data_IF_540311202697
#
_entry.id   IF_540311202697
#
_cell.length_a   1.000
_cell.length_b   1.000
_cell.length_c   1.000
_cell.angle_alpha   90.00
_cell.angle_beta   90.00
_cell.angle_gamma   90.00
#
_symmetry.space_group_name_H-M   'P 1'
#
loop_
_entity.id
_entity.type
_entity.pdbx_description
1 polymer ?
#
# COMPACT_ATOMS: atom_id res chain seq x y z
N UNK A 1 8.07 3.29 -16.82
CA UNK A 1 8.16 3.00 -15.69
C UNK A 1 8.37 3.95 -15.05
N UNK A 2 7.61 4.70 -14.20
CA UNK A 2 7.81 6.20 -13.45
C UNK A 2 9.04 5.66 -12.27
N UNK A 3 9.98 6.88 -12.68
CA UNK A 3 11.31 6.80 -11.09
C UNK A 3 10.92 5.98 -9.99
N UNK A 4 9.66 6.35 -9.57
CA UNK A 4 9.30 5.79 -8.30
C UNK A 4 8.89 4.02 -7.96
N UNK A 5 8.74 3.48 -9.08
CA UNK A 5 8.88 2.16 -9.41
C UNK A 5 10.05 1.99 -8.68
N UNK A 6 10.77 2.06 -9.10
CA UNK A 6 12.18 2.12 -9.03
C UNK A 6 12.98 1.97 -7.88
N UNK A 7 12.64 3.07 -6.65
CA UNK A 7 13.38 3.60 -5.87
C UNK A 7 13.08 2.24 -4.63
N UNK A 8 12.03 1.43 -4.69
CA UNK A 8 11.20 0.92 -4.05
C UNK A 8 11.87 -0.69 -3.68
N UNK A 9 12.20 -0.67 -5.30
CA UNK A 9 12.80 -2.42 -5.62
C UNK A 9 14.60 -2.46 -5.16
N UNK A 10 15.11 -1.31 -4.89
CA UNK A 10 16.31 -1.63 -4.13
C UNK A 10 16.70 -1.82 -2.83
N UNK A 11 15.10 -2.04 -2.11
CA UNK A 11 15.38 -2.08 -0.88
C UNK A 11 13.74 -3.27 -0.98
N UNK A 12 13.49 -4.18 -1.56
CA UNK A 12 12.34 -4.75 -0.93
C UNK A 12 12.53 -5.88 -0.43
N UNK A 13 13.44 -6.49 -0.10
CA UNK A 13 13.74 -7.47 1.70
C UNK A 13 13.20 -6.49 2.91
N UNK A 14 14.18 -5.02 2.96
CA UNK A 14 13.92 -4.41 4.00
C UNK A 14 12.51 -3.80 4.42
N UNK A 15 11.83 -3.31 2.90
CA UNK A 15 10.80 -3.18 2.94
C UNK A 15 9.67 -4.43 3.27
N UNK A 16 9.66 -5.53 3.45
CA UNK A 16 9.16 -6.98 3.59
C UNK A 16 9.72 -6.92 5.21
N UNK A 17 10.84 -6.65 5.54
CA UNK A 17 11.03 -6.57 6.68
C UNK A 17 10.42 -6.11 7.73
N UNK A 18 10.25 -5.16 7.32
CA UNK A 18 10.09 -3.55 7.92
C UNK A 18 8.78 -3.28 8.01
N UNK A 19 7.60 -3.36 7.31
CA UNK A 19 6.38 -3.30 6.92
C UNK A 19 5.51 -4.88 8.05
N UNK A 20 4.67 -4.28 8.87
CA UNK A 20 3.72 -5.28 8.92
C UNK A 20 2.74 -5.48 8.53
N UNK A 21 2.77 -7.00 8.31
CA UNK A 21 1.31 -7.58 7.41
C UNK A 21 0.16 -7.39 7.85
N UNK A 22 -1.10 -7.53 6.70
CA UNK A 22 -2.17 -6.73 7.52
C UNK A 22 -2.64 -8.11 7.73
N UNK A 23 -3.64 -7.57 8.70
CA UNK A 23 -4.82 -8.50 9.52
C UNK A 23 -5.91 -9.19 8.46
N UNK A 24 -6.56 -9.84 9.06
CA UNK A 24 -7.97 -10.21 7.84
C UNK A 24 -9.00 -9.61 8.12
N UNK A 25 -9.17 -8.45 8.95
CA UNK A 25 -10.19 -7.74 8.88
C UNK A 25 -9.89 -6.93 7.34
N UNK A 26 -9.33 -6.06 7.00
CA UNK A 26 -9.58 -5.32 5.68
C UNK A 26 -10.20 -6.02 4.52
N UNK A 27 -9.62 -7.19 4.21
CA UNK A 27 -9.94 -8.31 3.28
C UNK A 27 -11.31 -8.94 3.47
N UNK A 28 -11.65 -9.26 4.79
CA UNK A 28 -13.17 -9.75 5.25
C UNK A 28 -14.40 -8.78 5.06
N UNK A 29 -13.72 -7.67 5.53
CA UNK A 29 -15.13 -6.20 5.84
C UNK A 29 -14.90 -6.34 3.85
N UNK A 30 -14.27 -5.93 3.20
CA UNK A 30 -14.35 -5.65 1.70
C UNK A 30 -15.04 -6.69 1.20
N UNK A 31 -15.09 -7.83 1.50
CA UNK A 31 -15.98 -8.81 0.99
C UNK A 31 -17.25 -9.11 1.53
N UNK A 32 -17.28 -8.71 2.57
CA UNK A 32 -18.80 -8.61 3.13
C UNK A 32 -19.52 -7.28 2.19
N UNK A 33 -19.13 -6.19 2.40
CA UNK A 33 -19.69 -5.00 1.39
C UNK A 33 -19.16 -5.19 -0.04
N UNK A 34 -19.00 -6.36 -0.96
CA UNK A 34 -18.65 -6.44 -2.35
C UNK A 34 -19.63 -7.38 -2.20
N UNK A 35 -20.23 -8.10 -1.91
CA UNK A 35 -20.86 -9.80 -1.69
C UNK A 35 -19.82 -10.85 -2.70
N UNK A 36 -18.57 -10.98 -1.69
CA UNK A 36 -17.65 -11.69 -2.54
C UNK A 36 -17.83 -13.11 -1.82
N UNK A 37 -17.87 -14.31 -2.81
CA UNK A 37 -18.08 -15.48 -2.57
C UNK A 37 -16.61 -15.70 -2.26
N UNK A 38 -16.47 -16.93 -1.55
CA UNK A 38 -14.66 -17.54 -1.62
C UNK A 38 -14.22 -18.08 -2.88
N UNK A 39 -14.79 -17.90 -3.51
CA UNK A 39 -14.35 -18.47 -5.14
C UNK A 39 -14.61 -17.37 -6.35
N UNK A 40 -14.68 -16.05 -5.59
CA UNK A 40 -14.13 -14.87 -6.57
C UNK A 40 -12.85 -14.45 -7.02
N UNK A 41 -12.65 -13.91 -8.14
CA UNK A 41 -11.36 -14.06 -9.12
C UNK A 41 -11.28 -12.44 -8.43
N UNK A 42 -9.91 -12.82 -7.66
CA UNK A 42 -9.70 -10.87 -7.26
C UNK A 42 -8.14 -10.77 -7.90
N UNK A 43 -7.93 -9.77 -7.65
CA UNK A 43 -6.65 -9.02 -8.19
C UNK A 43 -6.36 -8.02 -6.99
N UNK A 44 -5.21 -8.28 -6.54
CA UNK A 44 -3.96 -7.37 -5.83
C UNK A 44 -3.28 -6.62 -6.65
N UNK A 45 -3.59 -5.15 -6.82
CA UNK A 45 -3.20 -4.38 -8.17
C UNK A 45 -2.12 -3.39 -7.60
N UNK A 46 -0.85 -3.52 -8.05
CA UNK A 46 0.55 -2.58 -7.34
C UNK A 46 0.67 -3.95 -5.52
N UNK A 47 1.51 -5.05 -5.85
CA UNK A 47 1.48 -6.04 -4.63
C UNK A 47 2.20 -5.72 -4.07
N UNK A 48 3.02 -4.81 -4.59
CA UNK A 48 4.43 -5.08 -3.75
C UNK A 48 5.20 -6.10 -3.22
N UNK A 49 5.88 -6.58 -2.13
CA UNK A 49 6.06 -7.59 -1.56
C UNK A 49 4.82 -8.39 -1.56
N UNK A 50 3.88 -8.55 -1.64
CA UNK A 50 2.77 -9.70 -1.33
C UNK A 50 1.92 -9.43 -0.19
N UNK A 51 2.43 -8.44 0.70
CA UNK A 51 1.55 -8.41 1.66
C UNK A 51 0.08 -8.79 1.56
N UNK A 52 -0.33 -7.77 1.30
CA UNK A 52 -1.88 -8.16 1.17
C UNK A 52 -2.24 -9.50 0.21
N UNK A 53 -1.53 -9.63 -0.63
CA UNK A 53 -1.84 -11.16 -1.61
C UNK A 53 -1.79 -12.16 -0.67
N UNK A 54 -1.05 -12.21 0.82
CA UNK A 54 -0.92 -13.47 1.26
C UNK A 54 -2.47 -13.81 1.70
N UNK A 55 -2.88 -11.70 2.45
CA UNK A 55 -4.42 -12.17 3.26
C UNK A 55 -5.39 -12.62 1.89
N UNK A 56 -5.26 -12.26 0.44
CA UNK A 56 -6.23 -12.56 -0.38
C UNK A 56 -6.64 -14.23 -0.19
N UNK A 57 -5.45 -14.70 -0.81
CA UNK A 57 -4.98 -15.94 -0.41
C UNK A 57 -5.51 -16.69 0.49
N UNK A 58 -5.52 -16.46 1.40
CA UNK A 58 -6.24 -16.99 2.64
C UNK A 58 -7.85 -16.89 2.70
N UNK A 59 -7.83 -15.84 1.91
CA UNK A 59 -10.02 -15.69 1.65
C UNK A 59 -10.22 -16.21 0.45
N UNK A 60 -9.88 -16.00 -0.66
CA UNK A 60 -10.72 -16.41 -1.73
C UNK A 60 -9.50 -17.56 -2.91
N UNK A 61 -9.88 -18.49 -3.84
CA UNK A 61 -9.51 -19.11 -4.26
C UNK A 61 -8.89 -18.69 -5.21
N UNK A 62 -9.16 -18.00 -6.11
CA UNK A 62 -8.85 -17.32 -7.32
C UNK A 62 -8.21 -15.44 -6.78
N UNK A 63 -6.68 -15.46 -6.91
CA UNK A 63 -5.97 -14.34 -6.49
C UNK A 63 -4.77 -14.18 -7.24
N UNK A 64 -5.18 -13.37 -8.26
CA UNK A 64 -3.84 -12.80 -9.14
C UNK A 64 -3.04 -11.41 -8.27
N UNK A 65 -1.97 -11.62 -8.20
CA UNK A 65 -1.25 -10.18 -7.88
C UNK A 65 -0.67 -9.44 -9.27
N UNK A 66 -0.26 -8.27 -9.60
CA UNK A 66 0.27 -7.15 -10.69
C UNK A 66 1.39 -6.47 -9.78
N UNK A 67 2.71 -6.63 -10.27
CA UNK A 67 3.37 -5.54 -9.71
C UNK A 67 4.73 -5.58 -10.93
N UNK A 68 4.45 -3.96 -11.10
CA UNK A 68 5.66 -3.40 -12.25
C UNK A 68 7.34 -3.65 -11.54
N UNK A 69 7.76 -3.62 -10.38
CA UNK A 69 8.84 -4.25 -9.80
C UNK A 69 9.51 -5.35 -10.19
N UNK A 70 10.57 -5.69 -10.36
CA UNK A 70 10.82 -7.10 -10.62
C UNK A 70 11.34 -7.73 -9.33
N UNK A 71 12.29 -6.79 -8.24
CA UNK A 71 12.44 -7.26 -7.12
C UNK A 71 11.51 -7.31 -5.67
N UNK A 72 10.47 -6.33 -5.59
CA UNK A 72 9.37 -6.60 -5.17
C UNK A 72 8.41 -7.69 -5.74
N UNK A 73 8.13 -8.02 -6.91
CA UNK A 73 7.88 -8.94 -7.56
C UNK A 73 8.27 -10.49 -7.34
N UNK A 74 9.19 -10.64 -7.35
CA UNK A 74 10.34 -11.90 -6.91
C UNK A 74 9.81 -12.47 -5.43
N UNK A 75 10.02 -11.14 -4.55
CA UNK A 75 9.28 -11.69 -2.89
C UNK A 75 7.88 -11.83 -2.54
N UNK A 76 6.60 -12.32 -3.51
CA UNK A 76 5.01 -12.60 -3.73
C UNK A 76 5.52 -14.01 -3.92
N UNK A 77 5.10 -14.63 -2.34
CA UNK A 77 4.66 -15.89 -2.01
C UNK A 77 4.28 -16.82 -3.22
N UNK A 78 4.24 -18.14 -3.73
CA UNK A 78 3.40 -18.36 -4.68
C UNK A 78 3.50 -18.47 -6.07
N UNK A 79 3.15 -19.33 -7.06
CA UNK A 79 3.86 -19.03 -8.64
C UNK A 79 2.19 -18.02 -9.20
N UNK A 80 2.76 -16.91 -9.60
CA UNK A 80 1.56 -16.07 -10.45
C UNK A 80 1.67 -14.62 -10.49
N UNK A 81 2.28 -14.25 -9.61
CA UNK A 81 2.77 -12.57 -9.53
C UNK A 81 3.06 -11.91 -10.95
N UNK A 82 2.14 -11.17 -11.44
CA UNK A 82 2.11 -10.93 -13.39
C UNK A 82 3.38 -9.77 -13.11
N UNK A 83 3.98 -9.72 -14.33
CA UNK A 83 4.14 -7.92 -14.65
C UNK A 83 3.13 -7.37 -15.15
N UNK A 84 3.20 -5.93 -14.58
CA UNK A 84 2.31 -5.11 -15.16
C UNK A 84 2.66 -3.38 -14.84
N UNK A 85 1.26 -2.77 -15.17
CA UNK A 85 1.39 -1.77 -14.33
C UNK A 85 -0.20 -1.41 -14.44
N UNK A 86 -0.80 -0.26 -13.40
CA UNK A 86 -1.98 -0.45 -13.36
C UNK A 86 -2.87 0.57 -14.46
N UNK A 87 -1.96 1.06 -15.48
CA UNK A 87 -2.46 1.33 -16.74
C UNK A 87 -2.34 0.38 -17.96
N UNK A 88 -1.93 -0.75 -17.88
CA UNK A 88 -1.37 -1.84 -18.70
C UNK A 88 -1.64 -3.19 -17.88
N UNK A 89 -2.97 -3.62 -17.31
CA UNK A 89 -2.99 -4.52 -16.53
C UNK A 89 -3.25 -5.99 -17.36
N UNK A 90 -2.20 -7.12 -17.52
CA UNK A 90 -2.15 -8.07 -18.17
C UNK A 90 -3.61 -9.43 -18.01
N UNK A 91 -4.39 -8.85 -17.97
CA UNK A 91 -5.66 -9.52 -17.79
C UNK A 91 -6.65 -9.27 -18.57
N UNK A 92 -7.38 -10.46 -18.90
CA UNK A 92 -8.67 -10.29 -20.22
C UNK A 92 -9.64 -9.31 -19.85
N UNK A 93 -10.41 -8.72 -20.37
CA UNK A 93 -11.86 -8.10 -20.53
C UNK A 93 -12.50 -8.93 -19.12
N UNK A 94 -13.39 -7.96 -18.30
CA UNK A 94 -14.31 -8.71 -17.37
C UNK A 94 -14.06 -10.14 -16.83
N UNK A 95 -13.04 -10.29 -16.74
CA UNK A 95 -12.32 -11.49 -15.48
C UNK A 95 -12.28 -11.28 -14.01
N UNK A 96 -12.44 -10.05 -13.45
CA UNK A 96 -12.30 -10.11 -12.40
C UNK A 96 -13.39 -9.48 -11.49
N UNK A 97 -13.98 -9.95 -10.00
CA UNK A 97 -14.73 -9.69 -9.41
C UNK A 97 -14.41 -8.63 -8.72
N UNK A 98 -13.20 -8.52 -8.22
CA UNK A 98 -12.54 -7.24 -7.71
C UNK A 98 -11.43 -6.98 -7.84
N UNK A 99 -10.89 -5.84 -7.15
CA UNK A 99 -9.58 -5.31 -7.65
C UNK A 99 -8.96 -4.66 -6.33
N UNK A 100 -8.11 -4.95 -5.77
CA UNK A 100 -7.73 -4.57 -4.55
C UNK A 100 -6.36 -3.54 -4.68
N UNK A 101 -6.01 -2.26 -3.99
CA UNK A 101 -5.32 -1.44 -4.20
C UNK A 101 -4.56 -1.39 -2.72
N UNK A 102 -3.43 -1.75 -1.86
CA UNK A 102 -3.26 -1.82 -0.44
C UNK A 102 -2.06 -0.72 -0.66
N UNK A 103 -1.53 0.13 0.32
CA UNK A 103 -0.86 1.14 -0.47
C UNK A 103 -0.11 1.52 -1.65
N UNK A 104 -1.04 1.51 -2.22
CA UNK A 104 -0.38 1.46 -3.71
C UNK A 104 -1.03 2.65 -4.74
N UNK A 105 -2.55 2.79 -4.84
CA UNK A 105 -3.16 3.44 -5.75
C UNK A 105 -2.96 4.85 -5.88
N UNK A 106 -2.34 5.55 -5.11
CA UNK A 106 -1.92 7.43 -4.87
C UNK A 106 -0.51 7.00 -5.80
N UNK A 107 0.32 6.18 -6.45
CA UNK A 107 1.05 6.06 -7.24
C UNK A 107 0.56 5.96 -8.69
N UNK A 108 -0.32 5.48 -9.14
CA UNK A 108 -0.92 5.57 -10.39
C UNK A 108 -2.61 6.04 -10.32
N UNK A 109 -2.94 7.03 -9.90
CA UNK A 109 -4.44 7.39 -9.49
C UNK A 109 -4.28 8.48 -10.63
N UNK A 110 -4.60 8.00 -11.55
CA UNK A 110 -5.18 8.84 -13.08
C UNK A 110 -6.09 7.94 -13.93
N UNK A 111 -6.78 8.76 -15.22
CA UNK A 111 -7.86 8.28 -15.55
C UNK A 111 -7.77 6.72 -16.24
N UNK A 112 -6.46 6.82 -16.65
CA UNK A 112 -6.03 5.72 -17.79
C UNK A 112 -6.06 4.25 -16.57
N UNK A 113 -5.51 4.03 -15.39
CA UNK A 113 -5.39 3.60 -14.50
C UNK A 113 -6.54 2.94 -14.20
N UNK A 114 -7.46 3.84 -14.20
CA UNK A 114 -9.25 3.63 -13.66
C UNK A 114 -10.12 2.90 -14.78
N UNK A 115 -9.88 3.58 -16.21
CA UNK A 115 -10.06 2.76 -17.20
C UNK A 115 -9.54 1.21 -17.37
N UNK A 116 -8.39 1.02 -16.88
CA UNK A 116 -7.99 -0.47 -17.04
C UNK A 116 -8.10 -1.49 -15.89
N UNK A 117 -8.84 -0.75 -14.87
CA UNK A 117 -9.07 -1.35 -13.84
C UNK A 117 -10.84 -1.79 -14.21
N UNK A 118 -11.50 -0.79 -14.64
CA UNK A 118 -12.86 -0.86 -15.21
C UNK A 118 -12.61 -2.19 -15.90
N UNK A 119 -11.62 -1.98 -17.24
CA UNK A 119 -11.89 -3.10 -18.35
C UNK A 119 -11.99 -4.54 -18.21
N UNK A 120 -10.77 -4.84 -16.73
CA UNK A 120 -11.02 -6.26 -16.05
C UNK A 120 -11.81 -6.51 -15.48
N UNK A 121 -12.69 -5.54 -14.66
CA UNK A 121 -13.72 -5.76 -13.74
C UNK A 121 -15.24 -6.42 -14.37
N UNK A 122 -15.77 -7.69 -14.30
CA UNK A 122 -17.45 -7.66 -14.28
C UNK A 122 -18.08 -6.50 -14.73
N UNK A 123 -19.14 -6.75 -14.58
CA UNK A 123 -20.46 -5.94 -14.57
C UNK A 123 -20.27 -5.72 -12.84
N UNK A 124 -20.32 -4.56 -12.39
CA UNK A 124 -20.98 -4.55 -10.78
C UNK A 124 -19.82 -5.01 -9.87
N UNK A 125 -18.79 -5.39 -10.97
CA UNK A 125 -17.32 -5.73 -9.92
C UNK A 125 -16.71 -4.42 -9.13
N UNK A 126 -15.91 -4.68 -8.16
CA UNK A 126 -15.83 -3.78 -6.79
C UNK A 126 -14.11 -3.20 -7.17
N UNK A 127 -14.35 -1.99 -6.62
CA UNK A 127 -12.65 -1.12 -6.41
C UNK A 127 -12.43 -1.14 -4.56
N UNK A 128 -11.30 -1.60 -4.55
CA UNK A 128 -11.12 -1.68 -2.92
C UNK A 128 -10.19 -1.02 -2.76
N UNK A 129 -9.92 0.30 -2.05
CA UNK A 129 -8.53 0.94 -1.64
C UNK A 129 -8.29 1.19 -0.21
N UNK A 130 -7.03 0.02 0.16
CA UNK A 130 -6.73 0.41 1.21
C UNK A 130 -5.78 1.30 1.62
N UNK A 131 -5.54 1.43 3.34
CA UNK A 131 -4.44 2.79 3.55
C UNK A 131 -4.26 2.70 5.13
N UNK A 132 -3.18 2.59 5.54
CA UNK A 132 -2.92 2.44 7.17
C UNK A 132 -2.32 3.78 7.56
N UNK A 133 -3.11 4.15 8.70
CA UNK A 133 -2.25 5.69 9.18
C UNK A 133 -1.73 4.98 10.64
N UNK A 134 0.11 5.55 11.06
CA UNK A 134 0.84 4.43 11.89
C UNK A 134 1.71 5.93 12.33
N UNK A 135 1.18 7.32 12.21
CA UNK A 135 2.46 7.86 12.72
C UNK A 135 2.59 8.39 14.23
N UNK A 136 1.23 7.69 15.23
CA UNK A 136 1.35 8.06 16.81
C UNK A 136 1.53 6.91 17.52
N UNK A 137 3.22 7.27 17.26
CA UNK A 137 3.38 5.55 18.53
C UNK A 137 3.45 6.76 20.20
N UNK A 138 3.22 5.32 21.01
CA UNK A 138 2.99 5.72 22.37
C UNK A 138 3.80 5.17 23.02
N UNK A 139 4.97 4.89 23.47
CA UNK A 139 5.33 6.61 23.81
C UNK A 139 5.96 7.05 22.54
N UNK A 140 5.79 8.70 22.02
CA UNK A 140 6.35 9.12 21.30
C UNK A 140 8.38 8.93 21.13
N UNK A 141 8.90 8.86 20.07
CA UNK A 141 10.26 8.97 19.97
C UNK A 141 10.32 9.91 20.72
N UNK A 142 11.97 9.90 20.90
CA UNK A 142 12.76 11.24 21.18
C UNK A 142 12.24 12.44 20.66
N UNK A 143 12.32 13.35 21.30
CA UNK A 143 12.02 14.69 20.54
C UNK A 143 13.48 14.81 19.30
N UNK A 144 14.63 15.09 19.72
CA UNK A 144 15.33 14.29 18.53
C UNK A 144 15.48 13.91 17.23
N UNK A 145 15.27 12.45 17.98
CA UNK A 145 14.61 11.63 16.39
C UNK A 145 13.01 12.51 15.92
N UNK A 146 12.54 13.04 16.44
CA UNK A 146 11.13 13.44 16.09
C UNK A 146 11.58 14.63 15.42
N UNK A 147 12.27 15.67 15.71
CA UNK A 147 13.20 16.46 14.70
C UNK A 147 13.75 16.20 13.55
N UNK A 148 14.94 15.49 13.84
CA UNK A 148 15.45 14.60 12.49
C UNK A 148 14.21 14.57 11.23
N UNK A 149 13.25 13.68 11.84
CA UNK A 149 12.54 13.24 10.98
C UNK A 149 11.33 14.67 10.50
N UNK A 150 11.40 14.94 11.15
CA UNK A 150 10.20 16.38 10.47
C UNK A 150 11.40 17.09 9.41
N UNK A 151 12.36 17.08 9.84
CA UNK A 151 13.51 17.96 8.82
C UNK A 151 13.66 17.01 7.36
N UNK A 152 13.59 15.71 7.62
CA UNK A 152 13.39 15.09 5.78
C UNK A 152 12.07 14.96 5.63
N UNK A 153 11.40 15.30 6.50
CA UNK A 153 9.97 15.06 5.45
C UNK A 153 9.52 16.13 5.24
N UNK A 154 9.87 17.60 6.15
CA UNK A 154 9.54 19.06 5.38
C UNK A 154 10.56 19.06 4.06
N UNK A 155 11.41 18.33 3.33
CA UNK A 155 12.23 18.66 2.19
C UNK A 155 11.35 18.80 1.16
N UNK A 156 11.32 19.88 0.21
CA UNK A 156 10.98 20.10 -0.69
C UNK A 156 11.69 19.25 -2.16
N UNK A 157 12.63 18.99 -2.12
CA UNK A 157 13.06 18.33 -3.47
C UNK A 157 13.28 16.79 -3.16
N UNK A 158 12.42 16.03 -1.66
CA UNK A 158 12.23 14.60 -1.87
C UNK A 158 10.85 14.33 -2.22
N UNK A 159 10.70 13.41 -2.60
CA UNK A 159 9.20 12.84 -2.96
C UNK A 159 8.13 12.63 -2.08
N UNK A 160 7.34 13.00 -2.45
CA UNK A 160 6.05 13.14 -1.20
C UNK A 160 5.42 12.21 -2.17
N UNK A 161 4.49 11.43 -1.64
CA UNK A 161 3.25 10.75 -1.60
C UNK A 161 2.02 11.71 -1.88
N UNK A 162 1.68 11.55 -3.21
CA UNK A 162 0.20 11.91 -3.67
C UNK A 162 -1.14 11.51 -2.44
N UNK A 163 -0.91 10.48 -2.00
CA UNK A 163 -1.44 10.06 -0.58
C UNK A 163 -2.54 10.85 0.72
N UNK A 164 -0.94 12.06 0.62
CA UNK A 164 -1.42 12.81 1.93
C UNK A 164 -2.36 14.20 1.52
N UNK A 165 -2.97 14.44 0.32
CA UNK A 165 -3.31 15.11 0.20
C UNK A 165 -4.96 15.07 -0.42
N UNK A 166 -5.42 13.99 -0.49
CA UNK A 166 -6.46 13.10 -0.97
C UNK A 166 -6.26 13.44 -2.13
N UNK A 167 -5.66 14.19 -3.41
CA UNK A 167 -5.61 14.32 -4.62
C UNK A 167 -5.64 13.56 -5.67
N UNK A 168 -5.43 11.83 -5.21
CA UNK A 168 -5.70 10.63 -5.46
C UNK A 168 -7.55 10.66 -6.02
N UNK A 169 -8.16 11.17 -4.99
CA UNK A 169 -9.88 11.24 -5.83
C UNK A 169 -10.36 11.94 -6.36
N UNK A 170 -9.76 13.16 -7.55
CA UNK A 170 -9.89 13.93 -8.20
C UNK A 170 -9.71 13.08 -9.77
N UNK A 171 -9.48 11.68 -9.92
CA UNK A 171 -9.52 11.08 -10.79
C UNK A 171 -10.62 10.03 -11.14
N UNK A 172 -11.65 10.41 -9.63
CA UNK A 172 -12.95 9.35 -10.18
C UNK A 172 -14.21 10.22 -10.57
N UNK A 173 -13.77 11.77 -10.46
CA UNK A 173 -14.78 12.34 -10.78
C UNK A 173 -15.17 12.07 -12.29
N UNK A 174 -16.20 11.72 -13.02
CA UNK A 174 -16.31 11.25 -14.17
C UNK A 174 -16.13 9.34 -14.92
N UNK A 175 -15.90 8.74 -13.98
CA UNK A 175 -15.21 7.87 -13.88
C UNK A 175 -16.30 7.03 -13.90
N UNK A 176 -16.20 5.48 -14.80
CA UNK A 176 -17.40 4.80 -14.74
C UNK A 176 -17.36 4.17 -13.32
N UNK A 177 -17.21 4.43 -12.55
CA UNK A 177 -17.28 3.47 -10.88
C UNK A 177 -17.98 4.81 -10.12
N UNK A 178 -19.08 4.18 -9.36
CA UNK A 178 -20.31 4.60 -8.17
C UNK A 178 -19.31 5.56 -7.26
N UNK A 179 -20.12 5.95 -6.42
CA UNK A 179 -19.28 7.16 -5.44
C UNK A 179 -18.42 6.49 -4.38
N UNK A 180 -17.58 6.98 -4.34
CA UNK A 180 -16.57 6.19 -2.87
C UNK A 180 -17.34 6.31 -1.62
N UNK A 181 -17.19 4.90 -1.30
CA UNK A 181 -17.48 4.82 0.51
C UNK A 181 -16.63 4.48 1.21
N UNK A 182 -16.13 5.41 2.22
CA UNK A 182 -15.45 5.41 3.12
C UNK A 182 -15.65 4.34 4.70
N UNK A 183 -14.81 3.56 5.20
CA UNK A 183 -15.03 3.06 6.24
C UNK A 183 -13.47 2.92 6.93
N UNK A 184 -13.75 3.01 8.40
CA UNK A 184 -12.23 3.25 9.14
C UNK A 184 -12.34 2.24 10.28
N UNK A 185 -11.59 1.00 10.05
CA UNK A 185 -11.71 0.25 10.81
C UNK A 185 -11.73 0.27 12.26
N UNK A 186 -11.22 -0.69 13.26
CA UNK A 186 -10.50 -0.55 14.55
C UNK A 186 -9.54 -0.81 14.56
N UNK A 187 -8.70 0.37 15.18
CA UNK A 187 -7.55 0.03 15.32
C UNK A 187 -6.80 -0.96 16.03
N UNK A 188 -5.90 -1.11 15.35
CA UNK A 188 -5.03 -2.55 16.35
C UNK A 188 -3.59 -1.65 16.42
N UNK A 189 -3.01 -2.29 17.30
CA UNK A 189 -1.88 -1.57 17.97
C UNK A 189 -0.80 -2.56 17.78
N UNK A 190 0.54 -2.39 16.95
CA UNK A 190 1.42 -3.17 16.95
C UNK A 190 2.40 -2.76 18.08
N UNK A 191 2.82 -3.75 18.80
CA UNK A 191 4.06 -3.50 19.80
C UNK A 191 5.56 -3.51 18.81
N UNK A 192 6.36 -2.64 18.88
CA UNK A 192 7.29 -2.54 17.86
C UNK A 192 8.34 -2.24 19.18
N UNK A 193 9.81 -3.11 18.66
CA UNK A 193 10.90 -2.84 19.26
C UNK A 193 11.69 -1.55 18.70
N UNK A 194 12.76 -0.73 19.10
CA UNK A 194 13.86 0.55 18.53
C UNK A 194 13.76 0.29 17.33
N UNK A 195 14.69 -1.23 16.88
CA UNK A 195 14.75 -1.62 15.36
C UNK A 195 13.65 -1.79 14.21
N UNK A 196 12.46 -2.27 14.69
CA UNK A 196 11.39 -2.40 13.78
C UNK A 196 10.67 -0.96 13.64
N UNK A 197 10.75 -0.30 14.77
CA UNK A 197 10.32 1.04 15.08
C UNK A 197 11.49 2.30 13.38
N UNK A 198 12.21 1.69 13.82
CA UNK A 198 13.46 2.55 12.99
C UNK A 198 13.57 2.13 11.61
N UNK A 199 13.16 1.03 11.26
CA UNK A 199 13.51 0.32 9.98
C UNK A 199 11.83 0.24 9.27
N UNK A 200 10.42 0.91 10.00
CA UNK A 200 9.37 1.31 9.43
C UNK A 200 9.76 2.79 9.26
N UNK A 201 9.88 3.79 9.94
CA UNK A 201 10.31 4.82 9.50
C UNK A 201 11.30 5.30 8.18
N UNK A 202 12.18 4.36 7.95
CA UNK A 202 13.06 4.28 7.02
C UNK A 202 12.40 3.99 5.74
N UNK A 203 11.49 2.55 5.60
CA UNK A 203 10.61 2.12 4.99
C UNK A 203 9.31 3.37 3.94
N UNK A 204 9.92 4.13 4.44
CA UNK A 204 8.81 5.12 3.98
C UNK A 204 9.72 5.86 2.50
N UNK A 205 8.82 6.51 1.95
CA UNK A 205 9.46 6.81 0.25
C UNK A 205 10.04 7.95 0.73
N UNK A 206 9.63 8.92 1.61
CA UNK A 206 10.36 10.14 1.74
C UNK A 206 11.80 9.89 2.25
N UNK A 207 11.76 9.14 3.13
CA UNK A 207 13.43 8.56 3.50
C UNK A 207 14.01 7.60 2.36
N UNK A 208 13.33 6.64 1.60
CA UNK A 208 13.47 5.66 0.29
C UNK A 208 14.23 6.92 -0.70
N UNK A 209 13.50 7.86 -1.01
CA UNK A 209 14.68 9.25 -1.61
C UNK A 209 15.56 9.71 -1.70
N UNK A 210 16.02 9.93 -0.08
CA UNK A 210 17.19 10.15 0.30
C UNK A 210 18.50 9.97 -0.34
N UNK A 211 19.62 10.80 -1.19
CA UNK A 211 20.76 10.43 -1.50
C UNK A 211 21.21 9.24 -0.56
N UNK A 212 21.74 8.18 -0.82
CA UNK A 212 22.54 6.98 -0.34
C UNK A 212 23.30 7.31 1.28
N UNK A 213 24.10 8.26 1.43
CA UNK A 213 25.20 8.81 1.75
C UNK A 213 24.20 9.46 3.19
N UNK A 214 23.61 10.51 2.47
CA UNK A 214 22.01 10.95 3.46
C UNK A 214 21.69 10.00 4.23
N UNK A 215 21.32 8.99 3.85
CA UNK A 215 19.99 8.28 4.39
C UNK A 215 21.44 7.11 5.70
N UNK A 216 22.54 6.50 5.12
CA UNK A 216 23.26 5.97 5.93
C UNK A 216 23.05 6.83 7.18
N UNK A 217 23.64 8.21 6.82
CA UNK A 217 23.77 9.27 8.23
C UNK A 217 22.31 9.24 8.75
N UNK A 218 21.23 9.58 8.63
CA UNK A 218 20.08 9.85 8.90
C UNK A 218 19.62 8.17 9.83
N UNK A 219 19.74 7.24 9.29
CA UNK A 219 19.88 5.84 9.41
C UNK A 219 20.54 5.77 10.81
N UNK A 220 21.97 5.72 10.85
CA UNK A 220 22.72 5.94 12.11
C UNK A 220 22.51 6.62 13.21
N UNK A 221 21.76 8.03 12.71
CA UNK A 221 21.40 9.15 14.02
C UNK A 221 19.94 8.39 14.30
N UNK A 222 18.90 8.11 13.78
CA UNK A 222 17.98 7.45 14.05
C UNK A 222 17.91 6.36 15.67
N UNK A 223 18.91 5.21 14.53
CA UNK A 223 19.35 4.21 15.56
C UNK A 223 19.89 4.32 16.93
N UNK A 224 20.66 5.28 17.01
CA UNK A 224 21.38 5.75 18.21
C UNK A 224 19.97 6.82 19.16
N UNK A 225 18.88 7.30 18.79
CA UNK A 225 18.33 8.14 19.69
C UNK A 225 16.78 7.34 19.57
N UNK A 226 16.17 6.25 18.58
CA UNK A 226 15.36 5.58 18.79
C UNK A 226 15.61 4.34 19.96
N UNK A 227 15.51 3.71 21.23
CA UNK A 227 15.53 2.82 22.68
C UNK A 227 14.39 2.25 22.69
N UNK A 228 14.42 1.19 23.10
CA UNK A 228 12.96 0.70 24.36
C UNK A 228 11.86 0.32 23.08
N UNK A 229 10.68 0.33 23.14
CA UNK A 229 9.69 -0.39 23.09
C UNK A 229 8.66 0.67 22.68
N UNK A 230 7.97 0.33 21.58
CA UNK A 230 7.06 1.43 21.74
C UNK A 230 5.72 0.82 20.95
N UNK A 231 4.42 1.22 21.51
CA UNK A 231 3.07 1.09 20.84
C UNK A 231 2.91 1.73 19.67
N UNK A 232 2.31 0.82 18.52
CA UNK A 232 2.07 1.50 17.40
C UNK A 232 0.24 1.59 17.27
N UNK A 233 -0.83 2.25 17.64
CA UNK A 233 -1.70 2.68 17.16
C UNK A 233 -1.49 2.73 15.47
N UNK A 234 -2.47 1.44 14.64
CA UNK A 234 -2.82 1.24 13.29
C UNK A 234 -4.13 1.98 12.55
N UNK A 235 -3.98 2.63 12.55
CA UNK A 235 -5.73 2.90 11.63
C UNK A 235 -5.70 2.61 10.11
N UNK A 236 -6.64 1.37 10.07
CA UNK A 236 -6.54 0.97 8.54
C UNK A 236 -7.57 1.97 8.08
N UNK A 237 -8.00 2.70 6.95
CA UNK A 237 -9.03 3.03 6.21
C UNK A 237 -9.06 2.57 4.80
N UNK A 238 -10.38 1.97 4.54
CA UNK A 238 -10.67 1.34 3.00
C UNK A 238 -11.65 2.49 2.80
N UNK A 239 -11.55 2.39 1.09
CA UNK A 239 -12.20 3.02 0.40
C UNK A 239 -13.12 2.09 -0.44
N UNK A 240 -14.03 1.76 -0.86
CA UNK A 240 -14.66 1.38 -2.02
C UNK A 240 -15.44 1.82 -2.61
N UNK A 241 -15.83 1.16 -4.24
CA UNK A 241 -16.80 1.75 -4.59
C UNK A 241 -16.67 0.17 -6.15
N UNK A 242 -18.20 0.19 -6.76
CA UNK A 242 -18.63 -0.69 -7.88
C UNK A 242 -18.56 -0.11 -8.72
N UNK A 243 -18.04 -0.68 -10.07
CA UNK A 243 -18.12 -0.53 -11.17
C UNK A 243 -19.76 -0.15 -11.49
N UNK A 244 -20.01 0.76 -12.81
CA UNK A 244 -21.50 1.23 -13.01
C UNK A 244 -21.98 0.44 -13.98
N UNK A 245 -23.20 0.11 -13.81
CA UNK A 245 -23.60 -1.05 -14.83
C UNK A 245 -23.56 -0.58 -16.58
#
# INVERSE_FOLDING_TARGET
>A
MSARASSFGRRAEEYERSRPDYGPEPVEFAAARLDLGADAHVLDLGAGTGKLTRRLVERFAAVTAVEPDVAMRALIAGSGALAGSAESIPLPDRSLDAVFCAESFHCFANEAALAEIARVLQPHGGLVLIWRDWWKTDPPPPKEARELMRQVYERPDLERHAGEDDAWRACFEGSPFEELTEENLAPEVLDLDAERLVTLILSTSVFGSLPADEFDRVEGELRRMITGDYRLPVQTQLWWTRLRA
#
